data_IF_865493622571
#
_entry.id   IF_865493622571
#
_cell.length_a   1.000
_cell.length_b   1.000
_cell.length_c   1.000
_cell.angle_alpha   90.00
_cell.angle_beta   90.00
_cell.angle_gamma   90.00
#
_symmetry.space_group_name_H-M   'P 1'
#
loop_
_entity.id
_entity.type
_entity.pdbx_description
1 polymer ?
#
# COMPACT_ATOMS: atom_id res chain seq x y z
N UNK A 1 -13.00 13.47 -6.61
CA UNK A 1 -13.50 12.38 -6.10
C UNK A 1 -12.41 11.41 -6.14
N UNK A 2 -12.05 11.61 -4.25
CA UNK A 2 -11.16 10.60 -4.13
C UNK A 2 -11.61 9.35 -3.38
N UNK A 3 -12.77 9.35 -2.92
CA UNK A 3 -13.51 8.70 -1.89
C UNK A 3 -13.91 7.56 -2.49
N UNK A 4 -13.35 6.83 -3.43
CA UNK A 4 -13.29 5.33 -3.95
C UNK A 4 -12.12 4.31 -3.34
N UNK A 5 -11.06 5.51 -3.54
CA UNK A 5 -9.51 4.98 -3.20
C UNK A 5 -9.60 4.89 -1.48
N UNK A 6 -9.59 5.83 -0.54
CA UNK A 6 -9.68 5.77 0.72
C UNK A 6 -10.42 4.43 1.48
N UNK A 7 -11.59 4.00 0.68
CA UNK A 7 -12.52 3.61 1.29
C UNK A 7 -11.91 2.12 0.56
N UNK A 8 -11.41 1.61 -0.15
CA UNK A 8 -11.00 0.65 -0.84
C UNK A 8 -9.83 0.57 -0.12
N UNK A 9 -8.89 1.63 0.42
CA UNK A 9 -7.60 1.21 0.96
C UNK A 9 -7.96 0.54 2.47
N UNK A 10 -9.00 1.59 3.18
CA UNK A 10 -9.56 0.80 4.47
C UNK A 10 -10.01 -0.71 4.93
N UNK A 11 -10.97 -0.93 3.26
CA UNK A 11 -11.13 -2.59 3.40
C UNK A 11 -10.46 -3.55 3.45
N UNK A 12 -9.61 -3.27 2.60
CA UNK A 12 -8.02 -4.09 2.12
C UNK A 12 -7.53 -4.22 3.80
N UNK A 13 -6.42 -3.06 4.15
CA UNK A 13 -6.27 -2.96 5.26
C UNK A 13 -7.22 -3.26 6.60
N UNK A 14 -8.32 -3.42 6.67
CA UNK A 14 -9.18 -4.01 7.42
C UNK A 14 -9.25 -5.54 7.28
N UNK A 15 -9.43 -5.58 6.54
CA UNK A 15 -9.59 -7.41 5.96
C UNK A 15 -8.48 -8.38 6.20
N UNK A 16 -7.10 -7.19 5.54
CA UNK A 16 -5.87 -8.44 6.10
C UNK A 16 -5.45 -8.22 7.91
N UNK A 17 -6.08 -7.01 8.44
CA UNK A 17 -5.77 -7.45 10.00
C UNK A 17 -6.95 -8.51 10.36
N UNK A 18 -8.24 -8.68 9.75
CA UNK A 18 -8.72 -10.11 10.66
C UNK A 18 -8.18 -11.37 10.04
N UNK A 19 -7.44 -10.81 8.78
CA UNK A 19 -7.36 -12.47 8.86
C UNK A 19 -5.79 -12.96 8.79
N UNK A 20 -4.89 -11.83 9.45
CA UNK A 20 -3.85 -11.62 10.39
C UNK A 20 -4.21 -12.48 11.52
N UNK A 21 -5.18 -11.94 12.62
CA UNK A 21 -5.99 -12.33 13.52
C UNK A 21 -6.40 -14.09 13.75
N UNK A 22 -6.99 -14.42 12.86
CA UNK A 22 -7.23 -15.48 12.69
C UNK A 22 -5.58 -16.91 12.30
N UNK A 23 -5.00 -16.12 11.25
CA UNK A 23 -3.40 -16.86 11.39
C UNK A 23 -2.48 -16.74 12.62
N UNK A 24 -2.78 -15.96 13.43
CA UNK A 24 -2.17 -15.98 14.89
C UNK A 24 -2.57 -16.76 15.83
N UNK A 25 -3.97 -16.87 15.32
CA UNK A 25 -5.02 -17.86 16.58
C UNK A 25 -4.37 -19.21 16.10
N UNK A 26 -4.87 -19.41 15.08
CA UNK A 26 -4.38 -20.82 14.53
C UNK A 26 -2.70 -21.25 14.41
N UNK A 27 -2.14 -20.52 14.54
CA UNK A 27 -0.66 -20.53 14.49
C UNK A 27 -0.20 -20.66 16.29
N UNK A 28 -0.82 -20.28 16.50
CA UNK A 28 -1.08 -20.08 18.62
C UNK A 28 -1.49 -21.66 19.14
N UNK A 29 -2.55 -22.09 18.55
CA UNK A 29 -2.78 -23.47 18.66
C UNK A 29 -1.95 -24.34 18.19
N UNK A 30 -1.64 -24.53 17.27
CA UNK A 30 -0.71 -25.54 16.59
C UNK A 30 0.64 -25.08 17.53
N UNK A 31 1.09 -24.28 17.58
CA UNK A 31 2.20 -24.16 18.39
C UNK A 31 2.28 -24.95 20.08
N UNK A 32 1.00 -24.34 20.51
CA UNK A 32 0.59 -24.98 22.05
C UNK A 32 0.61 -26.82 21.81
N UNK A 33 0.01 -26.93 20.95
CA UNK A 33 0.14 -28.67 20.82
C UNK A 33 1.11 -29.22 20.22
N UNK A 34 1.84 -28.60 19.72
CA UNK A 34 3.39 -29.42 19.13
C UNK A 34 4.33 -29.09 20.23
N UNK A 35 4.43 -28.23 21.13
CA UNK A 35 5.45 -27.98 22.08
C UNK A 35 4.78 -28.80 23.33
N UNK A 36 3.65 -29.66 23.51
CA UNK A 36 3.28 -30.11 24.56
C UNK A 36 3.40 -31.73 24.46
N UNK A 37 3.10 -31.85 23.07
CA UNK A 37 2.93 -33.21 22.67
C UNK A 37 4.72 -33.26 21.94
N UNK A 38 5.47 -32.31 21.47
CA UNK A 38 6.38 -33.37 21.21
C UNK A 38 7.97 -32.08 21.32
N UNK A 39 7.59 -31.17 22.49
CA UNK A 39 8.49 -30.53 22.85
C UNK A 39 9.36 -29.51 21.91
N UNK A 40 9.09 -29.66 20.72
CA UNK A 40 9.08 -28.54 19.25
C UNK A 40 8.34 -27.42 18.86
N UNK A 41 8.63 -26.31 18.27
CA UNK A 41 7.90 -25.36 17.41
C UNK A 41 8.39 -25.71 16.30
N UNK A 42 7.15 -25.26 15.43
CA UNK A 42 7.17 -25.12 13.61
C UNK A 42 8.08 -24.10 13.42
N UNK A 43 8.71 -23.60 12.61
CA UNK A 43 8.91 -21.78 11.80
C UNK A 43 7.92 -21.43 11.19
N UNK A 44 7.02 -22.41 10.15
CA UNK A 44 5.61 -21.92 9.75
C UNK A 44 5.06 -20.80 11.03
N UNK A 45 4.62 -21.31 12.05
CA UNK A 45 3.85 -21.27 13.23
C UNK A 45 4.40 -19.73 13.60
N UNK A 46 5.82 -19.88 13.87
CA UNK A 46 6.28 -18.79 14.50
C UNK A 46 6.22 -17.72 13.28
N UNK A 47 6.38 -17.96 12.05
CA UNK A 47 6.37 -16.78 11.05
C UNK A 47 5.16 -16.47 10.48
N UNK A 48 4.09 -17.05 10.97
CA UNK A 48 2.60 -16.82 11.18
C UNK A 48 2.58 -15.49 12.28
N UNK A 49 2.67 -15.99 13.02
CA UNK A 49 2.66 -15.43 14.64
C UNK A 49 3.51 -14.02 14.83
N UNK A 50 4.68 -13.63 14.11
CA UNK A 50 5.59 -12.84 13.50
C UNK A 50 5.01 -11.60 12.79
N UNK A 51 4.59 -12.41 11.62
CA UNK A 51 3.42 -11.33 10.32
C UNK A 51 2.30 -10.99 10.78
N UNK A 52 1.73 -11.61 11.79
CA UNK A 52 0.40 -11.37 11.98
C UNK A 52 0.41 -10.35 13.44
N UNK A 53 1.74 -10.23 14.55
CA UNK A 53 2.22 -9.06 15.03
C UNK A 53 2.30 -8.01 14.43
N UNK A 54 3.25 -7.82 13.48
CA UNK A 54 3.69 -6.82 12.58
C UNK A 54 2.69 -6.23 11.91
N UNK A 55 1.29 -7.01 10.82
CA UNK A 55 0.03 -6.47 10.52
C UNK A 55 -0.65 -5.73 11.74
N UNK A 56 -0.85 -6.42 12.83
CA UNK A 56 -1.99 -6.12 14.02
C UNK A 56 -1.18 -4.97 14.20
N UNK A 57 0.31 -4.50 14.47
CA UNK A 57 0.60 -3.32 14.77
C UNK A 57 0.61 -1.71 14.12
N UNK A 58 0.90 -2.48 12.78
CA UNK A 58 1.79 -1.64 11.76
C UNK A 58 0.60 -1.07 10.76
N UNK A 59 -0.29 -2.14 10.56
CA UNK A 59 -1.33 -1.47 9.57
C UNK A 59 -2.55 -0.62 10.14
N UNK A 60 -3.11 -0.46 11.66
CA UNK A 60 -3.52 0.32 12.48
C UNK A 60 -2.96 1.44 12.36
N UNK A 61 -1.14 1.73 12.76
CA UNK A 61 -0.64 2.29 12.86
C UNK A 61 -0.56 3.65 11.49
N UNK A 62 0.08 3.06 10.25
CA UNK A 62 -0.45 3.56 9.47
C UNK A 62 -1.94 4.56 9.22
N UNK A 63 -2.85 3.79 9.10
CA UNK A 63 -4.07 4.81 9.58
C UNK A 63 -4.48 5.46 10.55
N UNK A 64 -3.60 5.56 11.50
CA UNK A 64 -3.77 6.37 12.87
C UNK A 64 -3.11 7.46 12.42
N UNK A 65 -1.87 7.54 11.89
CA UNK A 65 -1.09 8.88 11.54
C UNK A 65 -1.59 9.40 10.44
N UNK A 66 -2.09 9.15 9.29
CA UNK A 66 -3.17 9.49 8.38
C UNK A 66 -4.38 10.41 9.31
N UNK A 67 -5.21 9.65 9.87
CA UNK A 67 -5.99 10.85 10.60
C UNK A 67 -4.83 11.72 11.01
N UNK A 68 -4.04 11.67 12.03
CA UNK A 68 -3.07 12.08 13.28
C UNK A 68 -2.60 13.73 12.07
N UNK A 69 -2.13 13.05 11.11
CA UNK A 69 -0.96 14.40 10.22
C UNK A 69 -1.57 14.00 8.85
N UNK A 70 -2.27 14.61 8.08
CA UNK A 70 -2.71 14.16 6.90
C UNK A 70 -1.12 14.91 6.11
N UNK A 71 -0.68 14.71 5.10
CA UNK A 71 0.33 15.28 4.30
C UNK A 71 1.95 14.81 5.36
N UNK A 72 1.91 14.05 6.28
CA UNK A 72 3.24 13.32 6.93
C UNK A 72 3.97 12.41 6.18
N UNK A 73 5.14 11.69 6.81
CA UNK A 73 6.18 11.19 5.72
C UNK A 73 5.53 9.65 5.61
N UNK A 74 4.85 9.51 6.35
CA UNK A 74 3.97 7.80 6.58
C UNK A 74 3.07 7.82 5.70
N UNK A 75 2.51 8.99 5.11
CA UNK A 75 1.49 8.94 4.46
C UNK A 75 1.65 9.21 2.67
N UNK A 76 3.45 9.14 2.99
CA UNK A 76 3.73 9.01 1.32
C UNK A 76 3.51 7.59 0.62
N UNK A 77 2.88 7.57 -0.65
CA UNK A 77 2.26 6.07 -1.34
C UNK A 77 3.53 5.52 -2.05
N UNK A 78 4.86 5.87 -1.77
CA UNK A 78 6.54 4.89 -1.74
C UNK A 78 6.65 4.07 -0.50
N UNK A 79 6.29 4.83 0.87
CA UNK A 79 6.41 4.72 1.74
C UNK A 79 5.02 3.24 2.56
N UNK A 80 4.19 3.98 1.78
CA UNK A 80 2.91 2.00 1.87
C UNK A 80 3.01 1.62 1.02
N UNK A 81 3.99 2.04 -0.15
CA UNK A 81 3.91 0.44 -1.30
C UNK A 81 5.44 -0.59 -0.60
N UNK A 82 6.52 0.33 -0.15
CA UNK A 82 7.56 -0.62 0.30
C UNK A 82 6.94 -1.55 1.33
N UNK A 83 6.27 -0.94 2.59
CA UNK A 83 5.85 -1.55 3.35
C UNK A 83 5.09 -2.30 3.60
N UNK A 84 4.15 -2.17 2.84
CA UNK A 84 2.96 -3.65 2.10
C UNK A 84 3.45 -4.59 1.51
N UNK A 85 4.61 -4.11 0.65
CA UNK A 85 5.31 -5.43 -0.14
C UNK A 85 5.99 -6.03 0.66
N UNK A 86 6.80 -5.44 1.65
CA UNK A 86 7.41 -6.13 2.91
C UNK A 86 6.85 -7.24 3.57
N UNK A 87 5.43 -6.36 3.85
CA UNK A 87 4.10 -7.53 4.76
C UNK A 87 4.00 -8.52 3.57
N UNK A 88 3.71 -8.65 2.31
CA UNK A 88 3.19 -9.33 1.47
C UNK A 88 4.13 -10.51 1.29
N UNK A 89 5.41 -9.73 1.06
CA UNK A 89 6.37 -11.05 1.20
C UNK A 89 6.84 -12.38 2.57
N UNK A 90 6.25 -11.12 3.66
CA UNK A 90 6.32 -12.13 5.05
C UNK A 90 5.14 -13.21 4.80
N UNK A 91 4.31 -12.78 4.33
CA UNK A 91 2.55 -13.74 3.78
C UNK A 91 2.89 -14.16 2.76
N UNK A 92 3.88 -14.35 2.21
CA UNK A 92 4.28 -15.31 1.01
C UNK A 92 5.00 -16.70 1.92
N UNK A 93 6.18 -15.67 2.52
CA UNK A 93 6.50 -17.35 3.05
C UNK A 93 6.17 -17.80 3.86
N UNK A 94 5.32 -17.32 5.18
CA UNK A 94 4.38 -18.19 5.19
C UNK A 94 3.50 -19.30 4.81
N UNK A 95 3.41 -18.76 3.86
CA UNK A 95 2.33 -19.79 3.36
C UNK A 95 3.37 -20.74 2.40
N UNK A 96 3.99 -20.29 1.91
CA UNK A 96 4.74 -21.38 1.45
C UNK A 96 5.95 -22.55 2.32
N UNK A 97 6.14 -21.81 3.55
CA UNK A 97 6.69 -22.52 4.27
C UNK A 97 5.93 -23.54 5.15
N UNK A 98 4.24 -23.35 4.86
CA UNK A 98 3.07 -23.96 5.59
C UNK A 98 2.68 -24.89 4.28
N UNK A 99 2.84 -24.57 3.02
CA UNK A 99 2.65 -25.64 1.92
C UNK A 99 3.71 -27.04 1.80
N UNK A 100 5.14 -26.27 1.68
CA UNK A 100 6.46 -26.92 1.98
C UNK A 100 5.96 -28.85 2.94
N UNK A 101 5.50 -27.65 4.49
CA UNK A 101 5.25 -28.87 5.16
C UNK A 101 4.11 -29.64 4.89
N UNK A 102 3.34 -29.26 4.55
CA UNK A 102 1.99 -30.09 3.85
C UNK A 102 2.21 -31.21 2.67
N UNK A 103 2.98 -30.44 1.76
CA UNK A 103 3.57 -31.93 0.29
C UNK A 103 4.37 -32.40 0.71
N UNK A 104 5.80 -32.00 1.80
CA UNK A 104 6.58 -33.33 2.03
C UNK A 104 7.23 -33.59 3.06
N UNK A 105 6.79 -33.14 3.96
CA UNK A 105 6.32 -33.65 5.68
C UNK A 105 6.51 -35.30 4.97
N UNK A 106 7.44 -36.30 5.24
CA UNK A 106 7.68 -37.80 5.13
C UNK A 106 7.35 -38.30 6.13
N UNK A 107 6.60 -37.90 7.28
CA UNK A 107 5.96 -38.48 8.45
C UNK A 107 4.56 -38.02 8.77
N UNK A 108 4.45 -36.91 8.59
CA UNK A 108 2.82 -36.10 8.96
C UNK A 108 2.56 -35.60 7.86
N UNK A 109 2.36 -36.00 6.43
CA UNK A 109 1.51 -35.73 5.13
C UNK A 109 0.52 -35.90 5.70
N UNK A 110 -0.71 -34.41 5.53
CA UNK A 110 -1.97 -34.37 5.84
C UNK A 110 -2.94 -34.97 4.31
N UNK A 111 -2.32 -35.40 3.34
CA UNK A 111 -2.77 -36.33 1.92
C UNK A 111 -2.84 -37.74 2.32
N UNK A 112 -2.29 -38.18 3.52
CA UNK A 112 -2.32 -39.85 3.04
C UNK A 112 -2.83 -40.46 4.57
N UNK A 113 -4.76 -40.75 4.23
CA UNK A 113 -4.79 -41.57 5.10
C UNK A 113 -4.47 -42.78 5.60
N UNK A 114 -3.74 -43.40 5.08
CA UNK A 114 -3.24 -44.85 5.30
C UNK A 114 -1.81 -44.78 6.43
N UNK A 115 -1.34 -43.75 6.63
CA UNK A 115 -0.20 -43.50 7.46
C UNK A 115 -0.76 -42.73 8.57
N UNK A 116 -1.75 -41.65 8.67
CA UNK A 116 -2.64 -41.26 9.81
C UNK A 116 -3.05 -42.46 11.05
N UNK A 117 -2.36 -42.79 11.89
CA UNK A 117 -2.96 -43.26 12.97
C UNK A 117 -3.48 -42.48 13.92
N UNK A 118 -4.36 -42.61 14.87
CA UNK A 118 -4.91 -41.77 15.49
C UNK A 118 -4.57 -40.28 15.99
N UNK A 119 -3.44 -39.70 15.69
CA UNK A 119 -3.06 -38.48 15.58
C UNK A 119 -3.54 -37.46 14.67
N UNK A 120 -5.09 -37.27 15.67
CA UNK A 120 -5.17 -35.61 15.23
C UNK A 120 -5.40 -34.82 13.48
N UNK A 121 -6.35 -35.95 12.86
CA UNK A 121 -7.10 -35.10 11.64
C UNK A 121 -7.22 -33.25 12.20
N UNK A 122 -7.31 -33.35 13.24
CA UNK A 122 -7.40 -31.74 13.57
C UNK A 122 -6.43 -30.64 13.31
N UNK A 123 -4.80 -31.55 13.81
CA UNK A 123 -3.84 -30.39 13.58
C UNK A 123 -3.73 -30.05 12.01
N UNK A 124 -4.05 -30.93 10.96
CA UNK A 124 -3.14 -31.17 9.52
C UNK A 124 -4.92 -29.91 9.22
N UNK A 125 -6.30 -29.88 9.44
CA UNK A 125 -6.93 -29.06 9.08
C UNK A 125 -6.60 -27.58 9.42
N UNK A 126 -6.32 -27.64 10.51
CA UNK A 126 -5.39 -25.88 11.08
C UNK A 126 -4.23 -25.50 10.03
N UNK A 127 -3.27 -26.72 9.76
CA UNK A 127 -1.94 -26.36 8.94
C UNK A 127 -2.99 -25.76 7.77
N UNK A 128 -3.55 -26.66 7.38
CA UNK A 128 -3.81 -26.30 5.71
C UNK A 128 -5.20 -24.78 5.54
N UNK A 129 -5.49 -24.65 6.61
CA UNK A 129 -6.43 -23.21 7.49
C UNK A 129 -4.98 -21.77 7.16
N UNK A 130 -4.01 -22.35 8.07
CA UNK A 130 -2.84 -21.39 8.16
C UNK A 130 -2.38 -21.10 6.45
N UNK A 131 -2.76 -21.96 5.60
CA UNK A 131 -1.69 -22.29 4.43
C UNK A 131 -2.85 -20.99 3.29
N UNK A 132 -4.20 -21.49 3.75
CA UNK A 132 -4.92 -20.85 2.81
C UNK A 132 -5.05 -19.32 3.13
N UNK A 133 -5.29 -19.15 4.05
CA UNK A 133 -5.27 -17.48 4.58
C UNK A 133 -4.05 -16.46 4.38
N UNK A 134 -2.84 -16.95 4.83
CA UNK A 134 -1.58 -16.66 4.48
C UNK A 134 -1.31 -16.42 2.91
N UNK A 135 -2.00 -16.98 1.91
CA UNK A 135 -2.20 -17.15 0.30
C UNK A 135 -3.19 -16.08 0.40
N UNK A 136 -4.04 -16.36 0.43
CA UNK A 136 -4.85 -15.17 0.91
C UNK A 136 -4.89 -13.41 1.05
N UNK A 137 -3.95 -13.28 1.90
CA UNK A 137 -3.66 -12.25 2.74
C UNK A 137 -2.66 -11.80 1.78
N UNK A 138 -1.47 -12.65 1.33
CA UNK A 138 -0.27 -12.35 0.34
C UNK A 138 -1.30 -11.81 -0.79
N UNK A 139 -2.12 -12.51 -1.33
CA UNK A 139 -2.97 -11.54 -2.71
C UNK A 139 -3.31 -10.91 -2.65
N UNK A 140 -4.04 -10.40 -1.68
CA UNK A 140 -5.03 -8.88 -1.19
C UNK A 140 -3.97 -7.62 -1.18
N UNK A 141 -3.29 -8.31 -0.27
CA UNK A 141 -2.00 -7.27 -0.42
C UNK A 141 -0.97 -7.02 -1.45
N UNK A 142 -0.49 -7.60 -2.62
CA UNK A 142 -0.14 -7.42 -3.58
C UNK A 142 -1.25 -7.50 -4.52
N UNK A 143 -2.36 -7.37 -4.70
CA UNK A 143 -3.41 -6.94 -5.54
C UNK A 143 -3.61 -5.31 -5.15
N UNK A 144 -3.45 -4.96 -3.73
CA UNK A 144 -3.77 -3.67 -3.76
C UNK A 144 -2.08 -2.89 -3.98
N UNK A 145 -1.42 -3.17 -3.79
CA UNK A 145 0.25 -2.77 -4.40
C UNK A 145 0.18 -2.39 -5.39
N UNK A 146 -0.16 -3.75 -6.56
CA UNK A 146 -0.12 -3.50 -7.89
C UNK A 146 -1.05 -2.31 -8.58
N UNK A 147 -2.60 -2.06 -7.51
CA UNK A 147 -3.14 -0.96 -7.72
C UNK A 147 -2.76 0.48 -8.01
N UNK A 148 -2.28 0.19 -6.50
CA UNK A 148 -1.17 1.63 -6.14
C UNK A 148 -0.16 2.06 -7.37
N UNK A 149 0.25 0.91 -7.60
CA UNK A 149 1.60 0.99 -8.70
C UNK A 149 0.88 1.57 -10.24
N UNK A 150 0.19 0.98 -10.74
CA UNK A 150 -0.59 1.11 -11.81
C UNK A 150 -1.31 2.69 -11.63
N UNK A 151 -1.90 3.07 -10.87
CA UNK A 151 -2.31 4.46 -10.92
C UNK A 151 -1.44 5.62 -10.85
N UNK A 152 -0.14 5.15 -9.99
CA UNK A 152 0.62 5.86 -9.42
C UNK A 152 1.68 6.03 -11.17
N UNK A 153 2.23 4.94 -11.99
CA UNK A 153 2.74 5.34 -12.88
C UNK A 153 1.53 6.08 -14.02
N UNK A 154 0.52 5.85 -14.01
CA UNK A 154 -0.48 6.83 -14.78
C UNK A 154 -0.48 7.99 -14.55
N UNK A 155 -0.46 8.48 -13.14
CA UNK A 155 -0.20 9.76 -12.77
C UNK A 155 1.14 10.43 -12.89
N UNK A 156 2.17 9.83 -12.78
CA UNK A 156 3.62 10.26 -13.52
C UNK A 156 3.52 10.32 -14.60
N UNK A 157 2.79 9.14 -15.49
CA UNK A 157 2.99 9.27 -17.34
C UNK A 157 2.38 10.79 -17.68
N UNK A 158 1.48 11.58 -16.81
CA UNK A 158 0.40 12.49 -17.26
C UNK A 158 1.33 13.81 -16.86
N UNK A 159 2.71 13.25 -16.68
CA UNK A 159 3.38 14.58 -16.17
C UNK A 159 3.25 15.34 -14.91
N UNK A 160 2.64 14.65 -13.96
CA UNK A 160 2.25 15.18 -12.91
C UNK A 160 3.47 15.02 -12.02
N UNK A 161 4.20 16.17 -11.42
CA UNK A 161 5.21 15.89 -10.11
C UNK A 161 4.85 15.42 -8.85
N UNK A 162 5.59 15.04 -7.99
CA UNK A 162 5.32 14.64 -6.97
C UNK A 162 4.51 13.29 -6.50
N UNK A 163 3.69 12.64 -7.67
CA UNK A 163 3.13 11.81 -6.82
C UNK A 163 3.65 10.63 -5.77
N UNK A 164 4.72 10.15 -5.97
CA UNK A 164 5.48 9.64 -5.26
C UNK A 164 5.60 9.88 -3.79
N UNK A 165 5.87 11.03 -3.88
CA UNK A 165 5.95 11.62 -2.85
C UNK A 165 4.18 12.25 -1.80
N UNK A 166 3.46 12.03 -2.56
CA UNK A 166 2.19 12.75 -2.50
C UNK A 166 1.43 11.73 -1.54
N UNK A 167 0.17 11.81 -0.75
CA UNK A 167 -0.78 11.12 -0.32
C UNK A 167 -1.58 10.12 -1.09
N UNK A 168 -1.92 9.27 -1.17
CA UNK A 168 -3.01 8.12 -1.46
C UNK A 168 -4.35 8.90 -1.19
N UNK A 169 -4.81 9.52 -0.32
CA UNK A 169 -6.01 10.63 -0.51
C UNK A 169 -5.71 11.83 -1.12
N UNK A 170 -4.44 12.64 -1.92
CA UNK A 170 -4.57 13.98 -2.30
C UNK A 170 -3.87 13.66 -3.40
N UNK A 171 -3.09 12.44 -4.02
CA UNK A 171 -3.03 11.99 -5.57
C UNK A 171 -3.97 12.57 -6.63
N UNK A 172 -3.06 12.90 -7.87
CA UNK A 172 -4.18 13.33 -8.77
C UNK A 172 -4.51 12.42 -9.64
N UNK A 173 -5.16 11.65 -9.32
CA UNK A 173 -5.42 10.22 -10.25
C UNK A 173 -6.08 10.05 -10.78
N UNK A 174 -7.33 11.12 -11.19
CA UNK A 174 -8.11 11.37 -11.83
C UNK A 174 -8.41 13.02 -12.81
N UNK A 175 -7.06 13.86 -11.89
CA UNK A 175 -6.91 15.35 -12.39
C UNK A 175 -6.27 15.16 -14.20
N UNK A 176 -7.09 16.14 -15.10
CA UNK A 176 -6.73 16.43 -16.26
C UNK A 176 -4.92 16.73 -16.43
N UNK A 177 -4.32 16.37 -17.62
CA UNK A 177 -2.77 16.61 -17.76
C UNK A 177 -2.76 18.06 -17.37
N UNK A 178 -1.78 18.82 -16.31
CA UNK A 178 -1.77 20.31 -16.51
C UNK A 178 -1.64 20.78 -17.32
N UNK A 179 -2.22 22.02 -17.66
CA UNK A 179 -1.94 22.70 -18.76
C UNK A 179 -0.50 23.28 -18.69
N UNK A 180 0.32 22.84 -19.89
CA UNK A 180 1.47 23.10 -20.17
C UNK A 180 1.91 24.68 -20.86
N UNK A 181 1.72 25.36 -19.44
CA UNK A 181 2.03 27.09 -19.78
C UNK A 181 3.39 26.98 -20.45
N UNK A 182 2.90 26.96 -21.80
CA UNK A 182 4.36 27.30 -22.63
C UNK A 182 4.81 28.96 -22.32
N UNK A 183 5.04 29.28 -21.13
CA UNK A 183 5.77 30.77 -20.93
C UNK A 183 6.06 31.08 -22.64
N UNK A 184 5.46 32.09 -23.56
CA UNK A 184 6.44 32.27 -24.67
C UNK A 184 7.48 33.00 -24.54
N UNK A 185 7.88 31.95 -24.99
CA UNK A 185 9.44 32.43 -24.91
C UNK A 185 9.72 33.80 -25.45
N UNK A 186 9.68 35.20 -24.76
CA UNK A 186 10.14 36.25 -25.23
C UNK A 186 11.08 36.35 -25.96
N UNK A 187 11.50 36.53 -27.62
CA UNK A 187 12.45 36.25 -28.34
C UNK A 187 12.99 37.60 -28.34
N UNK A 188 13.43 37.62 -27.11
CA UNK A 188 14.81 39.83 -26.82
C UNK A 188 15.58 39.49 -28.08
N UNK A 189 14.72 39.79 -29.45
CA UNK A 189 15.88 40.36 -29.84
C UNK A 189 16.18 42.03 -29.36
N UNK A 190 17.27 42.11 -28.80
CA UNK A 190 18.04 43.09 -28.15
C UNK A 190 19.03 43.58 -29.57
N UNK A 191 18.07 44.38 -30.72
CA UNK A 191 18.67 44.97 -31.57
C UNK A 191 19.10 46.27 -31.46
N UNK A 192 20.34 46.59 -31.25
CA UNK A 192 21.50 47.57 -30.85
C UNK A 192 21.21 48.48 -31.71
N UNK A 193 19.98 49.86 -31.07
CA UNK A 193 19.94 50.60 -32.15
C UNK A 193 20.69 52.17 -31.24
N UNK A 194 21.40 52.43 -31.89
CA UNK A 194 22.21 53.09 -31.69
C UNK A 194 21.06 54.71 -32.02
N UNK A 195 21.60 55.41 -30.90
CA UNK A 195 21.38 57.08 -30.62
C UNK A 195 19.94 58.18 -31.02
N UNK A 196 19.82 58.29 -30.30
CA UNK A 196 18.48 59.80 -30.37
C UNK A 196 17.78 59.91 -29.50
N UNK A 197 18.66 61.12 -28.78
CA UNK A 197 17.49 62.40 -28.09
C UNK A 197 15.96 62.73 -28.73
N UNK A 198 15.36 62.63 -27.32
CA UNK A 198 14.23 63.29 -27.87
C UNK A 198 12.96 62.83 -26.12
N UNK A 199 12.78 63.46 -24.75
CA UNK A 199 12.02 64.43 -24.78
C UNK A 199 10.33 63.56 -24.34
N UNK A 200 10.12 63.89 -23.05
CA UNK A 200 9.04 63.11 -22.49
C UNK A 200 7.72 63.76 -22.93
N UNK A 201 6.74 63.00 -22.46
CA UNK A 201 5.04 63.44 -21.86
C UNK A 201 5.26 62.49 -20.89
N UNK A 202 4.47 62.96 -20.23
CA UNK A 202 3.26 62.59 -18.74
C UNK A 202 1.57 62.92 -19.05
N UNK A 203 1.06 61.68 -19.27
CA UNK A 203 -0.31 62.17 -18.56
C UNK A 203 -0.97 60.44 -18.93
N UNK A 204 -1.11 59.92 -17.48
CA UNK A 204 -2.53 60.19 -16.86
C UNK A 204 -4.02 59.73 -17.84
N UNK A 205 -4.25 58.80 -16.95
CA UNK A 205 -6.02 58.64 -17.09
C UNK A 205 -5.93 57.18 -16.63
N UNK A 206 -6.98 57.58 -15.10
CA UNK A 206 -7.77 56.52 -14.41
C UNK A 206 -9.20 56.44 -14.53
N UNK A 207 -9.56 55.21 -15.38
CA UNK A 207 -10.60 54.87 -15.53
C UNK A 207 -11.00 53.60 -14.43
N UNK A 208 -11.72 54.30 -13.59
CA UNK A 208 -12.76 53.36 -12.20
C UNK A 208 -13.84 53.28 -13.76
N UNK A 209 -14.20 51.80 -13.77
CA UNK A 209 -15.92 51.70 -14.32
C UNK A 209 -16.17 50.12 -13.47
N UNK A 210 -17.66 51.28 -12.01
CA UNK A 210 -18.01 50.37 -11.34
C UNK A 210 -19.57 49.96 -12.27
N UNK A 211 -19.60 48.87 -12.23
CA UNK A 211 -21.39 48.40 -12.20
C UNK A 211 -22.12 47.25 -11.59
N UNK A 212 -22.47 47.45 -10.20
CA UNK A 212 -24.42 47.66 -10.12
C UNK A 212 -24.99 46.76 -10.96
N UNK A 213 -26.05 45.67 -9.99
CA UNK A 213 -26.93 45.69 -9.75
C UNK A 213 -27.51 44.94 -10.98
N UNK A 214 -28.23 43.33 -10.66
CA UNK A 214 -29.40 42.80 -10.10
C UNK A 214 -29.62 42.25 -9.40
#
# INVERSE_FOLDING_TARGET
MALPLTLIRVVVLSTSILLALIDMALAAAVTSTSTQSFGVYFPYAALAIAAAILTFLTLPAMIALEISRPGGPTSMIIVEISWLFFLSLLWLATGADAADFNSVGFWFACGRPELQGSVDIGACHEISAIEAFAFLNWIILLAYIGTLLVMSLAAASRKHTGVWTSSVANAPFGAPAPAVNLTPMSHGGQVAGVGGHSAGYSAGNSVQAGTVHV
#
